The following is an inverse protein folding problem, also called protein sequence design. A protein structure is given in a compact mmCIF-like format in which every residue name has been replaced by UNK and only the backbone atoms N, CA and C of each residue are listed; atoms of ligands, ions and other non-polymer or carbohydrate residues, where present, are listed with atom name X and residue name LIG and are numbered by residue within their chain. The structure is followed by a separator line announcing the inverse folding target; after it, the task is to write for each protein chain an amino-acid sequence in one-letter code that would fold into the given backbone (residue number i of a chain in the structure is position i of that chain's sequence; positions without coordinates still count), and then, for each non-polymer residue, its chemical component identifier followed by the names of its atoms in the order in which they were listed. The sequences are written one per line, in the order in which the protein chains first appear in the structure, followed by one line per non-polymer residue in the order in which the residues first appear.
data_IF_359475112182
#
_entry.id   IF_359475112182
#
_cell.length_a   1.000
_cell.length_b   1.000
_cell.length_c   1.000
_cell.angle_alpha   90.00
_cell.angle_beta   90.00
_cell.angle_gamma   90.00
#
_symmetry.space_group_name_H-M   'P 1'
#
loop_
_entity.id
_entity.type
_entity.pdbx_description
1 polymer ?
#
# COMPACT_ATOMS: atom_id res chain seq x y z
N UNK A 1 -18.21 8.95 -10.38
CA UNK A 1 -19.35 8.84 -11.48
C UNK A 1 -19.21 10.16 -11.92
N UNK A 2 -19.37 10.06 -13.29
CA UNK A 2 -19.24 11.12 -14.68
C UNK A 2 -20.47 11.75 -14.67
N UNK A 3 -20.62 13.37 -15.09
CA UNK A 3 -22.12 13.79 -15.64
C UNK A 3 -22.15 13.86 -16.97
N UNK A 4 -23.54 13.43 -17.76
CA UNK A 4 -23.58 13.52 -18.74
C UNK A 4 -24.01 14.74 -19.65
N UNK A 5 -24.33 15.25 -20.75
CA UNK A 5 -24.79 16.00 -21.45
C UNK A 5 -26.43 15.96 -21.73
N UNK A 6 -27.13 17.11 -20.94
CA UNK A 6 -28.71 17.59 -21.00
C UNK A 6 -29.47 15.93 -21.45
N UNK A 7 -29.88 15.49 -20.55
CA UNK A 7 -30.96 14.49 -20.68
C UNK A 7 -30.72 13.81 -19.21
N UNK A 8 -31.66 13.95 -18.42
CA UNK A 8 -31.09 14.29 -17.11
C UNK A 8 -32.28 13.06 -16.06
N UNK A 9 -32.51 11.82 -16.96
CA UNK A 9 -33.51 10.75 -16.69
C UNK A 9 -33.24 9.38 -16.71
N UNK A 10 -31.80 8.85 -17.09
CA UNK A 10 -31.24 7.48 -16.91
C UNK A 10 -29.84 7.44 -16.21
N UNK A 11 -29.90 6.57 -15.20
CA UNK A 11 -28.22 6.18 -14.61
C UNK A 11 -28.48 4.86 -15.40
N UNK A 12 -26.27 4.56 -15.34
CA UNK A 12 -26.15 3.30 -16.14
C UNK A 12 -25.22 3.04 -14.67
N UNK A 13 -25.41 1.99 -14.63
CA UNK A 13 -23.97 0.78 -13.88
C UNK A 13 -23.66 0.02 -14.15
N UNK A 14 -22.13 -0.42 -15.03
CA UNK A 14 -21.46 -1.02 -15.72
C UNK A 14 -21.20 -1.97 -14.89
N UNK A 15 -20.80 -2.90 -13.52
CA UNK A 15 -20.36 -3.44 -12.73
C UNK A 15 -18.97 -3.21 -12.81
N UNK A 16 -18.08 -4.47 -13.10
CA UNK A 16 -17.13 -4.64 -13.16
C UNK A 16 -16.18 -3.99 -14.79
N UNK A 17 -16.81 -3.46 -15.34
CA UNK A 17 -16.71 -2.91 -16.72
C UNK A 17 -16.14 -1.86 -16.61
N UNK A 18 -15.08 -1.21 -16.06
CA UNK A 18 -14.78 0.66 -16.13
C UNK A 18 -14.62 1.25 -17.76
N UNK A 19 -14.29 0.29 -18.20
CA UNK A 19 -14.38 0.47 -19.80
C UNK A 19 -15.51 1.00 -20.29
N UNK A 20 -16.51 1.05 -19.82
CA UNK A 20 -18.15 1.59 -20.51
C UNK A 20 -18.31 2.70 -19.66
N UNK A 21 -17.85 2.87 -18.79
CA UNK A 21 -18.13 4.18 -18.18
C UNK A 21 -18.16 5.59 -18.98
N UNK A 22 -17.34 5.74 -19.47
CA UNK A 22 -16.69 6.84 -20.23
C UNK A 22 -17.80 7.07 -21.77
N UNK A 23 -17.54 6.12 -22.56
CA UNK A 23 -18.27 5.89 -23.46
C UNK A 23 -20.17 5.93 -23.46
N UNK A 24 -20.52 5.90 -21.84
CA UNK A 24 -22.17 5.77 -21.98
C UNK A 24 -22.52 6.86 -21.19
N UNK A 25 -21.54 7.54 -20.19
CA UNK A 25 -21.86 8.50 -20.01
C UNK A 25 -21.82 9.76 -20.52
N UNK A 26 -21.19 9.90 -21.77
CA UNK A 26 -21.49 10.47 -23.30
C UNK A 26 -23.28 10.01 -23.58
N UNK A 27 -23.85 9.03 -23.82
CA UNK A 27 -24.76 8.85 -24.12
C UNK A 27 -26.26 9.83 -24.33
N UNK A 28 -26.83 10.55 -24.85
CA UNK A 28 -27.94 11.46 -24.83
C UNK A 28 -29.26 10.69 -24.05
N UNK A 29 -29.81 10.78 -22.52
CA UNK A 29 -31.00 10.21 -21.59
C UNK A 29 -29.76 10.13 -20.90
N UNK A 30 -28.56 9.66 -20.73
CA UNK A 30 -27.69 9.44 -19.14
C UNK A 30 -27.44 10.83 -18.50
N UNK A 31 -28.11 10.55 -17.20
CA UNK A 31 -27.57 11.16 -15.85
C UNK A 31 -25.80 11.23 -15.38
N UNK A 32 -26.15 9.84 -15.11
CA UNK A 32 -24.86 9.29 -14.56
C UNK A 32 -24.81 7.95 -15.11
N UNK A 33 -23.26 7.95 -15.32
CA UNK A 33 -22.42 6.46 -15.28
C UNK A 33 -21.57 6.10 -14.53
N UNK A 34 -21.75 4.78 -13.58
CA UNK A 34 -20.46 4.42 -13.00
C UNK A 34 -20.38 2.82 -12.65
N UNK A 35 -19.66 2.18 -12.37
CA UNK A 35 -19.01 0.96 -11.55
C UNK A 35 -19.72 0.59 -10.11
N UNK A 36 -19.93 -0.67 -10.10
CA UNK A 36 -20.43 -1.37 -8.98
C UNK A 36 -19.49 -2.72 -8.06
N UNK A 37 -19.04 -2.41 -7.38
CA UNK A 37 -17.95 -3.37 -6.85
C UNK A 37 -18.17 -4.56 -6.29
N UNK A 38 -19.26 -3.38 -4.92
CA UNK A 38 -19.77 -4.75 -3.74
C UNK A 38 -21.31 -4.86 -4.06
N UNK A 39 -21.75 -5.63 -3.12
CA UNK A 39 -23.07 -5.72 -3.12
C UNK A 39 -23.53 -5.63 -1.45
N UNK A 40 -22.78 -4.47 -1.06
CA UNK A 40 -23.15 -3.56 0.38
C UNK A 40 -22.99 -2.11 0.13
N UNK A 41 -21.74 -1.56 0.47
CA UNK A 41 -21.45 -0.42 0.46
C UNK A 41 -21.48 0.29 -0.98
N UNK A 42 -21.25 0.03 -1.64
CA UNK A 42 -21.14 0.27 -3.06
C UNK A 42 -22.80 0.43 -3.58
N UNK A 43 -23.54 -0.67 -2.95
CA UNK A 43 -25.22 -0.50 -3.34
C UNK A 43 -25.74 0.75 -2.32
N UNK A 44 -25.43 0.61 -1.47
CA UNK A 44 -25.86 1.73 -0.50
C UNK A 44 -25.54 3.51 -1.27
N UNK A 45 -24.31 3.93 -1.43
CA UNK A 45 -23.81 4.50 -1.52
C UNK A 45 -24.13 4.81 -3.24
N UNK A 46 -24.73 3.69 -4.08
CA UNK A 46 -25.90 3.90 -5.38
C UNK A 46 -26.98 4.29 -4.67
N UNK A 47 -27.58 3.62 -4.38
CA UNK A 47 -29.14 4.36 -3.04
C UNK A 47 -29.39 5.83 -3.14
N UNK A 48 -27.86 5.80 -2.20
CA UNK A 48 -27.61 7.41 -1.66
C UNK A 48 -27.94 8.79 -2.98
N UNK A 49 -27.18 8.24 -3.45
CA UNK A 49 -26.59 8.74 -5.19
C UNK A 49 -27.82 9.02 -5.59
N UNK A 50 -28.73 7.97 -6.28
CA UNK A 50 -29.96 8.28 -7.09
C UNK A 50 -31.14 8.56 -5.95
N UNK A 51 -31.28 8.47 -4.20
CA UNK A 51 -32.37 9.35 -4.08
C UNK A 51 -31.82 10.73 -3.37
N UNK A 52 -31.08 11.38 -3.98
CA UNK A 52 -30.52 12.49 -4.38
C UNK A 52 -30.93 13.16 -5.44
N UNK A 53 -31.24 12.48 -6.32
CA UNK A 53 -31.54 12.64 -8.15
C UNK A 53 -32.79 13.03 -8.47
N UNK A 54 -33.87 12.91 -8.08
CA UNK A 54 -35.18 12.69 -8.22
C UNK A 54 -35.10 12.99 -9.49
N UNK A 55 -34.68 13.03 -10.58
CA UNK A 55 -34.98 13.44 -11.92
C UNK A 55 -34.91 12.14 -12.49
N UNK A 56 -33.79 11.20 -12.38
CA UNK A 56 -32.90 9.77 -12.69
C UNK A 56 -34.88 8.74 -12.03
N UNK A 57 -35.19 8.67 -13.28
CA UNK A 57 -36.39 7.32 -13.10
C UNK A 57 -36.10 6.02 -13.97
N UNK A 58 -34.45 5.95 -14.36
CA UNK A 58 -34.20 4.82 -15.27
C UNK A 58 -33.32 4.57 -14.52
N UNK A 59 -32.56 2.98 -14.73
CA UNK A 59 -31.03 2.28 -13.99
C UNK A 59 -31.08 1.50 -15.32
N UNK A 60 -29.82 1.43 -15.86
CA UNK A 60 -29.21 0.15 -16.62
C UNK A 60 -28.72 -0.27 -15.67
N UNK A 61 -28.18 -1.58 -15.81
CA UNK A 61 -27.12 -2.76 -15.08
C UNK A 61 -26.60 -3.58 -16.08
N UNK A 62 -25.53 -3.34 -16.12
CA UNK A 62 -24.89 -3.67 -17.20
C UNK A 62 -23.21 -4.21 -17.48
N UNK A 63 -22.48 -4.73 -18.13
CA UNK A 63 -21.32 -5.12 -18.02
C UNK A 63 -21.03 -6.29 -17.20
N UNK A 64 -19.66 -6.65 -16.93
CA UNK A 64 -19.46 -8.37 -15.99
C UNK A 64 -19.81 -8.12 -15.07
N UNK A 65 -20.58 -9.17 -14.37
CA UNK A 65 -20.99 -9.02 -12.62
C UNK A 65 -20.29 -9.79 -11.95
N UNK A 66 -19.42 -10.03 -11.47
CA UNK A 66 -18.56 -10.62 -10.32
C UNK A 66 -18.56 -11.98 -10.07
N UNK A 67 -18.30 -12.92 -10.14
CA UNK A 67 -18.47 -14.08 -9.98
C UNK A 67 -18.50 -14.80 -8.10
N UNK A 68 -17.51 -13.78 -7.84
CA UNK A 68 -17.05 -13.89 -6.59
C UNK A 68 -18.10 -12.73 -5.66
N UNK A 69 -18.52 -11.65 -5.79
CA UNK A 69 -19.22 -10.76 -5.20
C UNK A 69 -20.24 -10.47 -5.38
N UNK A 70 -21.01 -10.51 -6.53
CA UNK A 70 -22.50 -11.08 -7.40
C UNK A 70 -23.05 -9.50 -7.06
N UNK A 71 -22.50 -8.46 -7.25
CA UNK A 71 -23.25 -7.28 -7.18
C UNK A 71 -24.29 -6.69 -7.92
N UNK A 72 -24.07 -6.71 -8.77
CA UNK A 72 -25.26 -6.81 -10.28
C UNK A 72 -26.54 -7.76 -9.65
N UNK A 73 -26.25 -8.99 -9.10
CA UNK A 73 -27.20 -9.56 -9.19
C UNK A 73 -27.52 -9.43 -7.74
N UNK A 74 -27.23 -8.57 -6.58
CA UNK A 74 -27.73 -8.60 -5.48
C UNK A 74 -28.31 -6.93 -5.77
N UNK A 75 -28.00 -6.11 -6.56
CA UNK A 75 -28.42 -4.32 -6.79
C UNK A 75 -29.62 -5.09 -7.54
N UNK A 76 -29.98 -6.08 -8.37
CA UNK A 76 -31.19 -6.68 -8.84
C UNK A 76 -32.50 -6.90 -7.82
N UNK A 77 -31.99 -8.16 -6.71
CA UNK A 77 -32.40 -8.21 -6.23
C UNK A 77 -33.08 -7.33 -5.10
N UNK A 78 -32.23 -6.17 -4.57
CA UNK A 78 -32.60 -5.11 -4.08
C UNK A 78 -34.06 -4.55 -5.17
N UNK A 79 -33.98 -4.55 -6.09
CA UNK A 79 -35.11 -3.92 -6.79
C UNK A 79 -36.34 -4.48 -6.52
N UNK A 80 -36.05 -5.79 -6.78
CA UNK A 80 -37.29 -6.66 -7.28
C UNK A 80 -37.79 -7.05 -5.87
N UNK A 81 -36.98 -7.26 -4.36
CA UNK A 81 -37.29 -8.00 -3.54
C UNK A 81 -37.12 -6.99 -2.00
N UNK A 82 -36.64 -6.21 -2.33
CA UNK A 82 -36.40 -4.97 -0.83
C UNK A 82 -34.98 -6.14 -0.25
N UNK A 83 -35.36 -4.76 1.31
CA UNK A 83 -34.60 -5.04 2.65
C UNK A 83 -35.41 -5.80 3.26
N UNK A 84 -34.51 -6.98 3.92
CA UNK A 84 -35.17 -7.45 5.36
C UNK A 84 -34.75 -6.57 6.71
N UNK A 85 -36.33 -5.85 7.11
CA UNK A 85 -36.29 -4.56 7.98
C UNK A 85 -35.54 -5.23 9.40
N UNK A 86 -35.31 -6.25 9.54
CA UNK A 86 -35.06 -6.38 11.17
C UNK A 86 -33.11 -6.99 10.69
N UNK A 87 -32.78 -7.70 9.64
CA UNK A 87 -31.73 -8.28 9.45
C UNK A 87 -31.08 -7.23 8.39
N UNK A 88 -32.00 -5.86 8.21
CA UNK A 88 -31.10 -5.24 6.71
C UNK A 88 -30.50 -5.92 5.91
N UNK A 89 -30.96 -7.35 5.12
CA UNK A 89 -30.22 -8.46 4.28
C UNK A 89 -31.19 -7.91 2.86
N UNK A 90 -30.15 -7.56 1.76
CA UNK A 90 -30.75 -7.63 0.58
C UNK A 90 -31.51 -9.10 0.54
N UNK A 91 -32.94 -9.09 0.10
CA UNK A 91 -33.47 -10.33 0.40
C UNK A 91 -33.95 -10.92 -1.23
N UNK A 92 -33.11 -12.35 -1.25
CA UNK A 92 -32.59 -12.96 -2.19
C UNK A 92 -31.57 -12.16 -3.13
N UNK A 93 -30.74 -11.81 -2.47
CA UNK A 93 -29.34 -10.88 -3.01
C UNK A 93 -28.12 -12.58 -2.03
N UNK A 94 -27.52 -12.80 -3.11
CA UNK A 94 -26.29 -14.02 -3.24
C UNK A 94 -24.87 -13.22 -3.17
N UNK A 95 -24.46 -11.92 -2.78
CA UNK A 95 -23.26 -11.41 -3.01
C UNK A 95 -22.91 -11.44 -1.53
N UNK A 96 -21.46 -11.01 -1.60
CA UNK A 96 -21.21 -11.14 0.16
C UNK A 96 -21.49 -10.29 0.75
N UNK A 97 -21.88 -10.09 2.02
CA UNK A 97 -22.82 -9.26 2.63
C UNK A 97 -23.37 -8.44 2.50
N UNK A 98 -24.49 -8.43 1.94
CA UNK A 98 -24.90 -8.13 1.27
C UNK A 98 -26.39 -7.39 2.09
N UNK A 99 -25.81 -6.19 3.29
CA UNK A 99 -26.94 -5.63 4.22
C UNK A 99 -26.41 -4.31 3.61
N UNK A 100 -27.36 -3.40 3.96
CA UNK A 100 -27.55 -1.91 4.17
C UNK A 100 -28.33 -1.74 5.21
N UNK A 101 -27.44 -1.53 6.07
CA UNK A 101 -27.06 -0.56 7.67
C UNK A 101 -27.35 1.09 7.62
N UNK A 102 -27.03 1.78 6.56
CA UNK A 102 -26.60 3.17 6.84
C UNK A 102 -27.84 3.78 6.12
N UNK A 103 -28.29 3.26 4.87
CA UNK A 103 -29.69 4.11 4.23
C UNK A 103 -30.99 3.40 4.89
N UNK A 104 -32.25 4.24 5.53
CA UNK A 104 -33.21 4.21 5.82
C UNK A 104 -33.74 2.92 4.44
N UNK A 105 -34.63 2.15 5.23
CA UNK A 105 -35.43 1.76 4.36
C UNK A 105 -37.00 2.18 3.59
N UNK A 106 -37.29 3.33 4.04
CA UNK A 106 -38.25 3.92 3.07
C UNK A 106 -37.46 5.10 2.19
N UNK A 107 -36.39 5.01 2.12
CA UNK A 107 -35.47 5.55 1.01
C UNK A 107 -35.01 4.65 0.21
N UNK A 108 -35.21 3.44 0.72
CA UNK A 108 -34.83 2.18 -0.58
C UNK A 108 -36.05 1.93 -1.36
N UNK A 109 -37.51 2.02 -0.25
CA UNK A 109 -38.91 1.79 -1.04
C UNK A 109 -39.04 2.49 -1.80
N UNK A 110 -38.74 4.10 -2.02
CA UNK A 110 -38.91 5.11 -2.61
C UNK A 110 -38.22 4.95 -3.70
N UNK A 111 -37.13 4.94 -3.54
CA UNK A 111 -36.25 4.29 -5.19
C UNK A 111 -36.36 3.11 -5.82
N UNK A 112 -36.71 2.39 -4.93
CA UNK A 112 -37.61 0.85 -5.83
C UNK A 112 -39.02 0.94 -6.58
N UNK A 113 -39.81 1.81 -5.93
CA UNK A 113 -41.27 2.03 -6.98
C UNK A 113 -41.04 3.35 -8.01
N UNK A 114 -39.95 4.01 -7.56
CA UNK A 114 -39.64 5.06 -8.78
C UNK A 114 -38.88 4.65 -10.30
N UNK A 115 -37.89 3.53 -9.40
CA UNK A 115 -36.95 3.58 -10.71
C UNK A 115 -37.75 1.61 -11.63
N UNK A 116 -37.18 2.54 -12.78
CA UNK A 116 -37.70 1.45 -14.00
C UNK A 116 -36.21 1.16 -14.22
N UNK A 117 -35.87 -0.45 -13.74
CA UNK A 117 -34.45 -0.81 -13.81
C UNK A 117 -34.50 -1.84 -14.97
N UNK A 118 -33.64 -1.94 -16.07
CA UNK A 118 -33.29 -2.83 -17.08
C UNK A 118 -32.00 -3.78 -16.93
N UNK A 119 -32.29 -5.19 -16.32
CA UNK A 119 -30.94 -6.26 -16.51
C UNK A 119 -30.13 -6.35 -18.19
N UNK A 120 -28.90 -5.90 -17.91
CA UNK A 120 -28.39 -5.91 -19.20
C UNK A 120 -26.80 -6.71 -18.48
N UNK A 121 -26.47 -7.56 -17.91
CA UNK A 121 -25.90 -8.02 -17.12
C UNK A 121 -25.39 -9.03 -18.31
N UNK A 122 -23.74 -8.90 -18.74
CA UNK A 122 -22.91 -9.84 -19.89
C UNK A 122 -22.57 -8.71 -21.01
N UNK A 123 -23.75 -8.00 -21.13
CA UNK A 123 -23.58 -6.99 -22.52
C UNK A 123 -22.69 -5.69 -22.00
N UNK A 124 -21.98 -5.55 -22.97
CA UNK A 124 -20.27 -4.75 -23.07
C UNK A 124 -20.46 -3.67 -24.48
N UNK A 125 -21.15 -4.41 -25.62
CA UNK A 125 -20.87 -3.56 -26.48
C UNK A 125 -21.85 -2.20 -26.33
N UNK A 126 -21.32 -1.29 -26.49
CA UNK A 126 -21.77 0.26 -26.50
C UNK A 126 -22.82 0.98 -27.37
N UNK A 127 -22.95 -0.19 -28.66
CA UNK A 127 -23.89 0.46 -29.65
C UNK A 127 -24.93 -0.44 -29.15
N UNK A 128 -25.52 -1.73 -28.68
CA UNK A 128 -26.16 -2.63 -27.94
C UNK A 128 -26.82 -1.65 -26.56
N UNK A 129 -25.87 -1.48 -25.67
CA UNK A 129 -26.16 -0.19 -24.80
C UNK A 129 -26.93 0.99 -24.88
N UNK A 130 -26.32 1.47 -26.12
CA UNK A 130 -27.03 2.58 -26.61
C UNK A 130 -28.53 2.92 -26.87
N UNK A 131 -28.95 1.14 -27.35
CA UNK A 131 -29.95 1.57 -28.12
C UNK A 131 -31.04 0.66 -26.77
N UNK A 132 -30.39 0.42 -25.91
CA UNK A 132 -31.52 -0.21 -24.34
C UNK A 132 -30.91 1.15 -23.25
N UNK A 133 -30.27 2.06 -23.46
CA UNK A 133 -30.92 3.13 -22.76
C UNK A 133 -31.58 4.26 -23.49
N UNK A 134 -31.36 4.22 -24.48
CA UNK A 134 -32.81 5.09 -25.27
C UNK A 134 -33.92 4.45 -25.33
N UNK A 135 -34.34 3.12 -25.45
CA UNK A 135 -35.52 2.31 -25.26
C UNK A 135 -36.01 2.86 -23.94
N UNK A 136 -35.17 2.97 -22.97
CA UNK A 136 -35.60 3.08 -21.35
C UNK A 136 -35.65 4.38 -21.54
N UNK A 137 -35.37 5.50 -21.74
CA UNK A 137 -35.30 7.04 -21.81
C UNK A 137 -36.15 7.17 -22.07
N UNK A 138 -36.86 6.82 -23.83
CA UNK A 138 -38.04 6.89 -24.20
C UNK A 138 -39.28 6.41 -23.38
N UNK A 139 -39.08 4.96 -22.25
CA UNK A 139 -40.50 4.78 -21.97
C UNK A 139 -40.56 5.74 -20.58
N UNK A 140 -39.37 5.97 -20.36
CA UNK A 140 -39.57 7.30 -19.21
C UNK A 140 -40.30 8.54 -19.37
N UNK A 141 -40.12 8.82 -20.60
CA UNK A 141 -40.79 10.27 -21.22
C UNK A 141 -41.82 10.24 -21.32
N UNK A 142 -42.62 8.99 -21.81
CA UNK A 142 -43.72 8.92 -22.37
C UNK A 142 -44.67 8.42 -20.95
N UNK A 143 -43.65 8.11 -19.76
CA UNK A 143 -44.63 8.02 -18.50
C UNK A 143 -45.33 9.38 -18.11
N UNK A 144 -46.36 8.92 -17.14
CA UNK A 144 -46.49 10.89 -16.72
C UNK A 144 -45.59 10.77 -15.63
N UNK A 145 -45.01 12.06 -15.20
CA UNK A 145 -44.50 12.50 -14.02
C UNK A 145 -44.65 11.56 -12.91
N UNK A 146 -43.65 11.05 -12.25
CA UNK A 146 -44.24 10.15 -10.81
C UNK A 146 -45.34 11.73 -9.71
N UNK A 147 -46.65 11.49 -9.23
CA UNK A 147 -46.69 12.51 -8.57
C UNK A 147 -46.37 12.97 -7.32
N UNK A 148 -46.22 14.75 -7.27
CA UNK A 148 -45.30 15.29 -6.33
C UNK A 148 -45.12 14.36 -4.74
N UNK A 149 -44.10 13.67 -4.39
CA UNK A 149 -44.25 12.73 -3.28
C UNK A 149 -44.16 14.16 -2.29
N UNK A 150 -45.24 14.49 -1.58
CA UNK A 150 -45.32 15.09 -0.51
C UNK A 150 -43.82 15.66 -0.10
N UNK A 151 -43.77 16.53 0.02
CA UNK A 151 -41.58 17.27 0.64
C UNK A 151 -42.03 16.19 1.77
N UNK A 152 -40.79 15.44 1.52
CA UNK A 152 -40.32 14.42 2.95
C UNK A 152 -39.86 16.16 3.96
N UNK A 153 -40.51 15.95 5.11
CA UNK A 153 -40.27 16.56 6.37
C UNK A 153 -38.30 16.47 6.26
N UNK A 154 -38.02 17.87 6.45
CA UNK A 154 -36.84 17.50 6.19
C UNK A 154 -36.06 16.81 7.70
N UNK A 155 -37.04 16.29 8.92
CA UNK A 155 -36.92 15.59 9.91
C UNK A 155 -37.37 14.36 9.47
N UNK A 156 -36.64 13.17 9.23
CA UNK A 156 -36.53 11.73 8.85
C UNK A 156 -35.25 11.00 9.01
N UNK A 157 -35.06 10.82 10.05
CA UNK A 157 -34.04 9.48 10.72
C UNK A 157 -32.81 9.42 9.25
N UNK A 158 -31.85 10.50 8.99
CA UNK A 158 -30.71 9.93 8.75
C UNK A 158 -30.35 8.17 9.18
N UNK A 159 -30.27 7.33 9.01
CA UNK A 159 -29.99 5.91 9.47
C UNK A 159 -28.25 6.41 10.11
N UNK A 160 -28.08 5.29 11.15
CA UNK A 160 -26.89 5.93 12.09
C UNK A 160 -25.53 6.03 11.00
N UNK A 161 -25.15 7.36 11.71
CA UNK A 161 -23.66 7.93 11.16
C UNK A 161 -23.07 6.96 11.87
N UNK A 162 -22.56 5.66 10.72
CA UNK A 162 -21.40 4.94 10.88
C UNK A 162 -20.31 5.83 10.46
N UNK A 163 -19.59 6.25 11.68
CA UNK A 163 -18.12 7.17 11.73
C UNK A 163 -17.23 6.12 11.69
N UNK A 164 -16.30 6.43 11.27
CA UNK A 164 -14.82 6.05 10.91
C UNK A 164 -13.92 5.85 12.60
N UNK A 165 -13.98 5.21 13.17
CA UNK A 165 -13.17 5.36 14.34
C UNK A 165 -11.81 5.54 13.74
N UNK A 166 -10.62 6.87 14.08
CA UNK A 166 -9.82 7.33 13.44
C UNK A 166 -8.81 6.54 14.98
N UNK A 167 -7.48 5.50 14.13
CA UNK A 167 -6.64 5.06 14.70
C UNK A 167 -5.27 6.31 14.08
N UNK A 168 -4.62 6.30 15.12
CA UNK A 168 -3.38 7.19 15.10
C UNK A 168 -1.94 6.08 14.27
N UNK A 169 -1.38 6.56 13.51
CA UNK A 169 -0.08 6.07 13.16
C UNK A 169 0.71 6.24 14.48
N UNK A 170 1.47 4.72 14.98
CA UNK A 170 2.13 5.21 16.40
C UNK A 170 2.80 3.77 16.55
N UNK A 171 2.76 2.32 15.33
CA UNK A 171 3.00 1.20 16.14
C UNK A 171 4.93 1.94 15.64
N UNK A 172 5.65 1.24 16.81
CA UNK A 172 7.07 1.17 17.24
C UNK A 172 7.12 0.21 16.64
N UNK A 173 8.98 -0.03 15.84
CA UNK A 173 9.63 -0.89 16.05
C UNK A 173 9.78 -1.63 17.26
N UNK A 174 9.42 -2.97 17.88
CA UNK A 174 10.21 -3.33 18.78
C UNK A 174 11.71 -3.31 18.68
N UNK A 175 12.70 -2.93 19.46
CA UNK A 175 14.29 -3.25 19.28
C UNK A 175 14.03 -4.47 19.38
N UNK A 176 15.42 -4.90 18.69
CA UNK A 176 16.14 -6.45 19.29
C UNK A 176 16.46 -7.39 20.40
N UNK A 177 15.49 -6.81 21.70
CA UNK A 177 15.70 -7.35 22.84
C UNK A 177 14.21 -8.42 22.89
N UNK A 178 15.01 -9.68 22.96
CA UNK A 178 14.40 -10.98 24.24
C UNK A 178 13.67 -11.94 23.38
N UNK A 179 13.35 -11.72 21.79
CA UNK A 179 12.10 -12.45 21.22
C UNK A 179 12.71 -13.17 20.22
N UNK A 180 13.62 -13.05 19.31
CA UNK A 180 14.40 -13.47 18.01
C UNK A 180 15.32 -14.40 18.25
N UNK A 181 15.08 -15.56 17.74
CA UNK A 181 15.83 -16.70 17.88
C UNK A 181 16.86 -16.66 16.51
N UNK A 182 16.96 -15.02 15.97
CA UNK A 182 18.38 -14.82 15.12
C UNK A 182 17.91 -13.48 14.11
N UNK A 183 18.03 -13.27 13.31
CA UNK A 183 18.44 -12.32 11.86
C UNK A 183 18.17 -13.10 11.08
N UNK A 184 17.70 -12.02 9.76
CA UNK A 184 17.10 -12.01 8.40
C UNK A 184 18.51 -11.91 7.50
N UNK A 185 18.88 -11.99 6.43
CA UNK A 185 19.43 -11.41 5.04
C UNK A 185 18.70 -11.67 3.77
N UNK A 186 18.44 -10.62 3.43
CA UNK A 186 18.21 -10.53 2.34
C UNK A 186 18.57 -9.57 1.22
N UNK A 187 18.69 -10.88 -0.39
CA UNK A 187 19.71 -10.04 -0.88
C UNK A 187 18.91 -10.45 -2.40
N UNK A 188 19.52 -10.32 -3.40
CA UNK A 188 19.00 -10.19 -5.11
C UNK A 188 20.37 -10.98 -5.66
N UNK A 189 19.72 -11.83 -6.23
CA UNK A 189 20.12 -12.80 -7.40
C UNK A 189 19.36 -12.29 -8.70
N UNK A 190 19.89 -11.52 -9.01
CA UNK A 190 19.92 -10.66 -10.58
C UNK A 190 19.76 -11.39 -11.88
N UNK A 191 21.00 -11.97 -11.86
CA UNK A 191 20.91 -13.53 -13.03
C UNK A 191 19.75 -14.01 -12.84
N UNK A 192 19.33 -14.59 -11.92
CA UNK A 192 18.16 -15.78 -11.46
C UNK A 192 16.75 -14.99 -11.49
N UNK A 193 17.05 -13.14 -11.54
CA UNK A 193 15.87 -12.58 -11.11
C UNK A 193 15.24 -13.13 -10.22
N UNK A 194 15.40 -12.97 -8.60
CA UNK A 194 14.72 -14.11 -7.56
C UNK A 194 15.29 -12.87 -6.57
N UNK A 195 14.80 -12.73 -5.11
CA UNK A 195 15.03 -12.75 -4.17
C UNK A 195 15.85 -14.00 -3.41
N UNK A 196 16.59 -13.32 -2.19
CA UNK A 196 17.35 -14.83 -1.56
C UNK A 196 17.17 -14.14 -0.26
N UNK A 197 16.30 -14.97 0.48
CA UNK A 197 16.36 -14.76 1.92
C UNK A 197 17.28 -15.72 2.65
N UNK A 198 18.07 -15.71 3.82
CA UNK A 198 18.63 -15.99 4.71
C UNK A 198 18.38 -15.95 6.04
N UNK A 199 18.09 -16.85 6.87
CA UNK A 199 17.91 -16.74 8.39
C UNK A 199 18.87 -17.56 8.70
N UNK A 200 19.76 -17.01 9.60
CA UNK A 200 20.51 -17.46 10.60
C UNK A 200 19.89 -17.13 12.37
N UNK A 201 20.57 -18.10 13.66
CA UNK A 201 20.02 -17.48 14.83
C UNK A 201 21.16 -16.55 15.23
N UNK A 202 20.89 -17.18 16.75
CA UNK A 202 21.65 -15.67 17.26
C UNK A 202 23.43 -16.30 17.71
N UNK A 203 23.50 -17.21 17.39
CA UNK A 203 24.93 -17.71 17.38
C UNK A 203 25.49 -17.81 15.77
N UNK A 204 25.10 -16.98 14.86
CA UNK A 204 25.16 -17.25 13.21
C UNK A 204 25.16 -18.32 12.69
N UNK A 205 24.45 -19.56 13.22
CA UNK A 205 23.85 -20.70 12.53
C UNK A 205 23.03 -20.83 11.46
N UNK A 206 23.35 -21.02 10.07
CA UNK A 206 22.05 -20.69 8.89
C UNK A 206 21.14 -21.78 9.81
N UNK A 207 19.74 -21.44 9.25
CA UNK A 207 18.57 -22.34 9.93
C UNK A 207 17.88 -22.56 8.80
N UNK A 208 17.36 -21.38 7.69
CA UNK A 208 16.50 -21.47 6.65
C UNK A 208 17.06 -20.53 5.39
N UNK A 209 16.68 -20.97 4.04
CA UNK A 209 17.19 -20.56 3.08
C UNK A 209 15.60 -20.01 2.19
N UNK A 210 15.31 -19.00 1.84
CA UNK A 210 14.27 -19.12 0.56
C UNK A 210 14.76 -18.16 0.06
N UNK A 211 13.68 -19.06 -1.65
CA UNK A 211 13.97 -17.96 -2.95
C UNK A 211 12.95 -17.75 -3.11
N UNK A 212 12.57 -16.36 -3.67
CA UNK A 212 11.26 -16.24 -4.65
C UNK A 212 11.14 -14.92 -5.50
N UNK A 213 10.11 -14.60 -5.94
CA UNK A 213 9.53 -13.77 -6.90
C UNK A 213 8.46 -12.22 -6.16
N UNK A 214 8.03 -12.76 -5.54
CA UNK A 214 6.84 -11.73 -4.49
C UNK A 214 6.99 -12.15 -2.93
N UNK A 215 7.09 -10.79 -2.59
CA UNK A 215 7.46 -10.82 -1.51
C UNK A 215 6.26 -11.26 -0.10
N UNK A 216 5.01 -10.73 -0.63
CA UNK A 216 3.79 -11.66 0.59
C UNK A 216 4.23 -13.39 0.40
N UNK A 217 4.51 -14.11 -0.75
CA UNK A 217 4.47 -15.51 -0.34
C UNK A 217 5.61 -15.84 0.53
N UNK A 218 6.53 -14.59 -0.02
CA UNK A 218 8.16 -15.17 1.47
C UNK A 218 7.88 -15.08 2.46
N UNK A 219 6.93 -14.08 2.82
CA UNK A 219 6.56 -13.39 4.52
C UNK A 219 5.65 -14.64 4.74
N UNK A 220 4.89 -15.12 4.14
CA UNK A 220 3.52 -16.36 4.40
C UNK A 220 4.94 -17.49 4.80
N UNK A 221 5.30 -17.63 3.90
CA UNK A 221 6.69 -18.84 4.13
C UNK A 221 7.08 -18.79 5.91
N UNK A 222 7.67 -17.78 5.82
CA UNK A 222 8.30 -17.65 7.14
C UNK A 222 7.31 -17.84 8.27
N UNK A 223 6.22 -17.26 8.15
CA UNK A 223 5.34 -16.89 8.80
C UNK A 223 4.37 -19.12 9.37
N UNK A 224 4.83 -19.24 8.25
CA UNK A 224 4.45 -20.96 8.41
C UNK A 224 5.30 -21.69 8.79
N UNK A 225 6.72 -21.14 8.83
CA UNK A 225 7.43 -22.21 9.25
C UNK A 225 7.84 -21.11 10.74
N UNK A 226 7.07 -20.63 11.32
CA UNK A 226 7.80 -19.99 12.63
C UNK A 226 8.76 -19.80 13.13
N UNK A 227 9.31 -18.97 11.59
CA UNK A 227 10.64 -18.27 12.02
C UNK A 227 10.14 -16.70 12.65
N UNK A 228 8.91 -15.99 12.31
CA UNK A 228 9.06 -14.68 12.67
C UNK A 228 7.30 -15.73 13.46
N UNK A 229 7.17 -14.78 14.40
CA UNK A 229 6.08 -14.91 15.55
C UNK A 229 4.58 -13.78 15.90
N UNK A 230 5.89 -12.35 15.61
CA UNK A 230 5.02 -11.41 16.16
C UNK A 230 4.99 -10.23 14.75
N UNK A 231 3.88 -9.75 15.10
CA UNK A 231 3.28 -8.65 13.90
C UNK A 231 3.80 -7.21 13.63
N UNK A 232 5.13 -7.15 14.41
CA UNK A 232 6.00 -6.28 14.34
C UNK A 232 7.13 -6.56 13.24
N UNK A 233 7.61 -7.94 13.75
CA UNK A 233 8.42 -8.52 12.83
C UNK A 233 8.03 -8.71 11.49
N UNK A 234 7.14 -9.32 11.08
CA UNK A 234 6.77 -9.43 10.47
C UNK A 234 6.18 -8.29 9.55
N UNK A 235 5.35 -6.96 10.07
CA UNK A 235 5.60 -5.76 9.14
C UNK A 235 6.96 -5.52 8.79
N UNK A 236 7.74 -5.45 9.25
CA UNK A 236 9.07 -5.11 8.57
C UNK A 236 9.60 -5.68 7.75
N UNK A 237 9.61 -6.89 7.75
CA UNK A 237 10.19 -8.41 7.20
C UNK A 237 9.37 -8.41 5.97
N UNK A 238 7.74 -7.82 5.73
CA UNK A 238 6.97 -7.68 4.78
C UNK A 238 7.60 -6.34 3.96
N UNK A 239 7.98 -5.20 4.61
CA UNK A 239 8.17 -4.09 4.37
C UNK A 239 9.46 -4.21 3.22
N UNK A 240 10.63 -5.01 3.82
CA UNK A 240 12.03 -5.00 3.22
C UNK A 240 11.92 -6.13 2.00
N UNK A 241 11.23 -7.30 2.40
CA UNK A 241 10.94 -8.03 1.09
C UNK A 241 9.97 -7.43 -0.33
N UNK A 242 8.84 -6.58 0.54
CA UNK A 242 8.46 -5.68 -0.82
C UNK A 242 9.68 -4.57 -1.38
N UNK A 243 10.47 -3.80 -0.74
CA UNK A 243 11.58 -2.95 -1.32
C UNK A 243 12.46 -4.19 -1.77
N UNK A 244 12.82 -5.19 -1.47
CA UNK A 244 13.22 -6.39 -2.48
C UNK A 244 13.07 -6.46 -4.22
N UNK A 245 11.64 -6.88 -4.08
CA UNK A 245 10.83 -7.33 -4.94
C UNK A 245 10.69 -6.25 -6.09
N UNK A 246 10.38 -4.83 -5.71
CA UNK A 246 9.93 -3.81 -6.14
C UNK A 246 12.02 -3.21 -6.90
N UNK A 247 12.63 -3.48 -6.32
CA UNK A 247 14.27 -2.96 -6.58
C UNK A 247 14.30 -3.88 -7.66
N UNK A 248 13.90 -5.34 -7.40
CA UNK A 248 14.20 -6.67 -8.74
C UNK A 248 13.59 -6.44 -9.80
N UNK A 249 12.19 -5.73 -9.73
CA UNK A 249 11.12 -5.65 -10.75
C UNK A 249 11.79 -4.32 -11.52
N UNK A 250 12.04 -3.27 -10.96
CA UNK A 250 12.42 -1.97 -11.81
C UNK A 250 13.79 -1.88 -12.41
N UNK A 251 14.64 -2.84 -11.40
CA UNK A 251 16.40 -3.30 -11.95
C UNK A 251 17.12 -2.05 -10.75
N UNK A 252 16.42 -1.51 -9.35
CA UNK A 252 16.98 -0.65 -8.82
C UNK A 252 18.05 -1.25 -8.10
N UNK A 253 19.50 -0.10 -7.65
CA UNK A 253 19.70 -0.89 -6.08
C UNK A 253 19.21 -1.40 -5.27
N UNK A 254 19.14 -2.68 -4.09
CA UNK A 254 18.82 -2.96 -3.07
C UNK A 254 20.35 -3.28 -1.83
N UNK A 255 19.56 -2.31 -0.83
CA UNK A 255 20.14 -2.93 0.14
C UNK A 255 19.34 -2.66 1.73
N UNK A 256 19.46 -3.65 2.43
CA UNK A 256 18.17 -4.22 3.27
C UNK A 256 18.24 -2.60 4.44
N UNK A 257 17.48 -2.17 4.88
CA UNK A 257 17.37 -0.99 5.46
C UNK A 257 17.69 0.17 4.82
N UNK A 258 18.27 0.26 3.80
CA UNK A 258 18.50 1.73 3.21
C UNK A 258 17.56 1.77 2.44
N UNK A 259 16.71 2.90 2.19
CA UNK A 259 15.43 3.36 1.50
C UNK A 259 15.80 3.30 -0.26
N UNK A 260 15.12 2.52 -0.92
CA UNK A 260 14.99 2.99 -2.72
C UNK A 260 15.82 3.82 -3.32
N UNK A 261 16.68 4.30 -4.32
CA UNK A 261 17.07 5.46 -4.83
C UNK A 261 16.14 5.42 -5.98
N UNK A 262 16.08 6.45 -6.68
CA UNK A 262 15.99 6.43 -8.36
C UNK A 262 16.82 6.14 -9.00
N UNK A 263 16.89 5.59 -10.33
CA UNK A 263 18.22 5.44 -11.27
C UNK A 263 18.16 6.39 -11.77
N UNK A 264 19.39 7.44 -11.28
CA UNK A 264 20.28 8.46 -11.50
C UNK A 264 19.69 9.90 -12.21
N UNK A 265 19.70 10.50 -11.11
CA UNK A 265 20.51 12.09 -11.34
C UNK A 265 22.01 11.54 -11.86
N UNK A 266 22.27 12.55 -13.23
CA UNK A 266 23.89 12.67 -13.29
C UNK A 266 24.59 13.20 -12.46
N UNK A 267 25.36 12.62 -11.33
CA UNK A 267 25.94 12.79 -10.15
C UNK A 267 26.35 11.64 -9.52
N UNK A 268 25.82 10.57 -9.25
CA UNK A 268 26.01 9.13 -8.69
C UNK A 268 26.41 8.41 -9.82
N UNK A 269 27.55 8.18 -10.47
CA UNK A 269 28.02 6.66 -10.96
C UNK A 269 29.11 6.76 -9.31
N UNK A 270 28.69 5.74 -8.75
CA UNK A 270 29.27 4.49 -8.16
C UNK A 270 30.31 4.06 -9.34
N UNK A 271 31.42 4.93 -9.26
CA UNK A 271 32.75 3.91 -10.40
C UNK A 271 33.01 2.90 -9.77
N UNK A 272 32.95 1.70 -10.63
CA UNK A 272 33.98 0.31 -10.45
C UNK A 272 35.14 1.00 -9.40
N UNK A 273 35.40 0.53 -8.35
CA UNK A 273 36.51 0.58 -7.67
C UNK A 273 37.25 -0.17 -8.92
N UNK A 274 38.79 0.71 -9.41
CA UNK A 274 39.21 0.34 -10.48
C UNK A 274 39.95 -0.85 -10.55
N UNK A 275 39.97 -1.07 -11.55
CA UNK A 275 40.56 -2.42 -12.28
C UNK A 275 42.21 -1.76 -11.69
N UNK A 276 42.91 -2.83 -11.10
CA UNK A 276 44.15 -3.19 -10.71
C UNK A 276 45.20 -3.19 -12.03
N UNK A 277 45.49 -1.75 -12.43
CA UNK A 277 46.81 -1.61 -13.01
C UNK A 277 48.30 -2.14 -12.66
N UNK A 278 49.02 -2.31 -13.05
CA UNK A 278 50.24 -2.75 -12.14
C UNK A 278 51.38 -2.25 -12.54
N UNK A 279 52.11 -1.89 -11.26
CA UNK A 279 52.89 -1.09 -10.79
C UNK A 279 53.10 -0.01 -11.07
N UNK A 280 54.75 0.75 -10.36
CA UNK A 280 55.83 -0.16 -9.52
C UNK A 280 55.94 -0.09 -8.32
N UNK A 281 56.43 -0.74 -7.29
CA UNK A 281 56.88 -0.22 -6.01
C UNK A 281 57.17 1.50 -6.18
N UNK A 282 57.09 2.35 -4.63
CA UNK A 282 58.03 3.60 -4.45
C UNK A 282 57.58 2.74 -2.49
N UNK A 283 58.97 2.96 -2.19
CA UNK A 283 58.93 2.97 -0.43
C UNK A 283 58.68 4.44 -0.18
N UNK A 284 57.59 4.43 1.26
CA UNK A 284 58.20 5.49 2.58
C UNK A 284 56.95 5.42 3.29
N UNK A 285 58.03 5.47 4.95
CA UNK A 285 56.58 5.08 6.26
C UNK A 285 56.34 6.70 6.42
N UNK A 286 55.14 6.65 6.64
CA UNK A 286 54.28 7.21 7.59
C UNK A 286 53.96 6.36 8.69
N UNK A 287 54.02 6.00 9.79
CA UNK A 287 53.39 5.24 11.12
C UNK A 287 53.08 6.30 11.96
N UNK A 288 51.82 6.55 11.86
CA UNK A 288 51.94 8.13 12.97
C UNK A 288 50.25 8.08 13.27
N UNK A 289 49.68 7.72 14.06
CA UNK A 289 48.44 7.77 14.50
C UNK A 289 47.55 9.24 14.39
N UNK A 290 46.62 9.18 13.30
CA UNK A 290 46.06 10.66 12.64
C UNK A 290 45.79 11.05 14.07
N UNK A 291 45.39 12.37 14.24
CA UNK A 291 45.50 13.80 15.08
C UNK A 291 43.72 13.52 15.86
N UNK A 292 43.55 13.59 16.68
CA UNK A 292 41.98 13.52 17.08
C UNK A 292 41.15 14.30 16.20
N UNK A 293 41.22 15.80 15.59
CA UNK A 293 40.61 16.26 14.37
C UNK A 293 40.67 15.06 13.46
N UNK A 294 41.80 14.68 12.90
CA UNK A 294 41.40 13.70 11.69
C UNK A 294 40.76 12.85 11.95
N UNK A 295 41.29 11.99 13.22
CA UNK A 295 40.31 11.01 13.41
C UNK A 295 38.58 11.50 13.42
N UNK A 296 38.37 12.68 14.36
CA UNK A 296 36.52 13.21 14.00
C UNK A 296 36.70 13.42 12.92
N UNK A 297 37.18 13.72 11.77
CA UNK A 297 36.99 13.73 11.07
C UNK A 297 36.36 12.71 9.67
N UNK A 298 37.70 11.98 9.70
CA UNK A 298 37.00 10.54 9.57
C UNK A 298 35.83 9.77 9.38
N UNK A 299 35.59 9.50 10.99
CA UNK A 299 34.46 9.15 11.56
C UNK A 299 32.82 10.40 11.25
N UNK A 300 33.41 11.41 10.81
CA UNK A 300 32.01 12.07 10.38
C UNK A 300 32.14 11.59 8.87
N UNK A 301 32.69 11.65 7.87
CA UNK A 301 32.95 11.67 6.71
C UNK A 301 32.66 10.22 6.13
N UNK A 302 33.24 9.05 7.04
CA UNK A 302 33.04 7.39 6.95
C UNK A 302 31.32 7.57 7.68
N UNK A 303 31.07 8.13 7.82
CA UNK A 303 29.36 7.84 8.42
C UNK A 303 28.35 8.62 8.14
N UNK A 304 29.09 9.54 6.56
CA UNK A 304 27.96 10.38 5.79
C UNK A 304 27.29 11.72 6.49
N UNK A 305 28.09 11.69 7.83
CA UNK A 305 27.37 13.09 8.31
C UNK A 305 28.09 14.28 7.99
N UNK A 306 28.30 14.91 6.96
CA UNK A 306 29.05 15.80 6.57
C UNK A 306 29.21 17.16 6.73
N UNK A 307 27.36 17.57 7.42
CA UNK A 307 27.19 18.58 7.94
C UNK A 307 26.66 18.48 9.66
N UNK A 308 27.05 16.98 10.63
CA UNK A 308 26.75 17.29 12.14
C UNK A 308 28.36 17.76 12.45
N UNK A 309 28.64 18.34 13.52
CA UNK A 309 29.27 18.57 14.38
C UNK A 309 29.14 17.77 15.64
N UNK A 310 29.78 16.78 15.41
CA UNK A 310 29.96 15.62 16.86
C UNK A 310 30.88 15.76 18.16
N UNK A 311 30.09 16.23 19.41
CA UNK A 311 30.65 16.45 20.75
C UNK A 311 31.85 15.71 21.22
N UNK A 312 33.14 16.04 21.37
CA UNK A 312 34.28 14.89 21.67
C UNK A 312 34.11 13.97 22.57
N UNK A 313 32.86 14.65 24.00
CA UNK A 313 32.79 13.62 24.89
C UNK A 313 31.62 13.12 25.28
N UNK A 314 30.60 13.20 23.82
CA UNK A 314 29.23 12.78 24.32
C UNK A 314 28.96 11.07 23.48
N UNK A 315 29.05 10.23 23.71
CA UNK A 315 28.45 8.94 22.78
C UNK A 315 27.62 8.84 21.40
N UNK A 316 28.31 8.12 20.81
CA UNK A 316 28.26 8.51 19.27
C UNK A 316 26.67 8.09 19.24
N UNK A 317 26.05 7.07 20.37
CA UNK A 317 24.31 6.40 19.97
C UNK A 317 23.63 7.57 20.42
N UNK A 318 23.98 8.65 20.86
CA UNK A 318 23.12 9.86 21.74
C UNK A 318 23.26 10.85 20.71
N UNK A 319 24.56 11.62 19.53
CA UNK A 319 24.54 12.17 19.19
C UNK A 319 24.20 12.18 17.48
N UNK A 320 24.05 10.55 16.78
CA UNK A 320 24.05 9.75 15.74
C UNK A 320 22.58 9.49 16.01
N UNK A 321 21.76 9.26 15.00
CA UNK A 321 20.02 8.69 15.02
C UNK A 321 20.73 7.24 14.53
N UNK A 322 20.96 6.35 15.13
CA UNK A 322 21.40 5.10 14.64
C UNK A 322 20.43 4.17 15.08
N UNK A 323 20.31 3.78 13.49
CA UNK A 323 20.46 2.91 12.63
C UNK A 323 21.64 1.31 13.15
N UNK A 324 21.60 0.40 13.31
CA UNK A 324 22.47 -0.86 13.66
C UNK A 324 23.81 -0.69 12.32
N UNK A 325 23.05 -0.19 11.08
CA UNK A 325 23.85 -0.75 10.43
C UNK A 325 25.28 0.40 10.19
N UNK A 326 24.95 1.59 10.51
CA UNK A 326 25.79 2.53 10.44
C UNK A 326 26.94 2.31 11.59
N UNK A 327 26.39 1.78 12.46
CA UNK A 327 27.85 1.18 13.40
C UNK A 327 28.53 0.05 13.51
N UNK A 328 27.91 -0.72 12.19
CA UNK A 328 28.49 -2.05 11.41
C UNK A 328 29.66 -1.17 10.13
N UNK A 329 29.17 0.45 10.02
CA UNK A 329 29.73 0.69 8.97
C UNK A 329 31.20 1.14 9.37
N UNK A 330 31.14 2.02 10.65
CA UNK A 330 31.62 2.55 10.95
C UNK A 330 32.91 1.74 11.49
N UNK A 331 32.78 0.44 12.69
CA UNK A 331 33.43 -0.12 12.94
C UNK A 331 34.38 -0.91 11.97
N UNK A 332 33.87 -1.32 10.34
CA UNK A 332 34.73 -1.62 9.19
C UNK A 332 35.44 -0.58 8.49
N UNK A 333 34.99 0.32 8.79
CA UNK A 333 36.06 2.30 8.65
C UNK A 333 37.40 2.36 9.31
N UNK A 334 36.83 1.86 10.79
CA UNK A 334 37.84 1.96 11.91
C UNK A 334 38.56 1.03 11.59
N UNK A 335 38.67 -0.24 11.46
CA UNK A 335 39.91 -1.03 11.06
C UNK A 335 40.07 -1.78 9.87
N UNK A 336 39.74 -1.29 8.73
CA UNK A 336 39.96 -1.40 7.28
C UNK A 336 40.59 -0.27 6.83
N UNK A 337 40.19 0.78 6.57
CA UNK A 337 40.76 1.91 6.33
C UNK A 337 41.67 3.00 7.52
N UNK A 338 41.37 2.82 8.58
CA UNK A 338 42.60 3.26 9.31
C UNK A 338 43.46 2.32 9.92
N UNK A 339 43.09 0.87 9.71
CA UNK A 339 44.50 -0.26 10.46
C UNK A 339 44.20 -0.56 12.09
N UNK A 340 43.16 -0.01 12.56
CA UNK A 340 42.69 0.44 14.19
C UNK A 340 42.31 -1.12 14.80
N UNK A 341 43.00 -1.63 15.62
CA UNK A 341 41.88 -3.37 16.00
C UNK A 341 41.32 -2.87 17.55
N UNK A 342 40.32 -2.96 16.78
CA UNK A 342 38.93 -2.89 17.94
C UNK A 342 38.52 -3.81 18.48
N UNK A 343 38.45 -3.99 20.26
CA UNK A 343 38.62 -4.80 20.90
C UNK A 343 36.73 -5.42 20.71
N UNK A 344 36.40 -6.87 20.79
CA UNK A 344 35.60 -7.64 20.10
C UNK A 344 34.32 -7.51 21.21
N UNK A 345 34.32 -6.37 22.63
CA UNK A 345 33.38 -6.33 23.41
C UNK A 345 32.90 -4.79 23.48
N UNK A 346 33.62 -4.24 22.53
CA UNK A 346 33.38 -2.33 22.12
C UNK A 346 31.73 -2.34 21.73
N UNK A 347 31.27 -1.82 22.41
CA UNK A 347 29.81 -1.00 21.84
C UNK A 347 30.21 0.20 21.65
N UNK A 348 30.42 0.48 20.60
CA UNK A 348 30.67 2.05 19.54
C UNK A 348 29.62 2.89 19.75
N UNK A 349 28.47 1.99 20.41
CA UNK A 349 26.87 3.13 20.96
C UNK A 349 27.29 4.02 22.09
N UNK A 350 28.07 3.38 22.51
CA UNK A 350 28.17 4.02 24.38
C UNK A 350 29.48 4.74 24.56
N UNK A 351 30.71 4.29 23.50
CA UNK A 351 31.72 4.86 23.59
C UNK A 351 31.09 6.61 22.90
N UNK A 352 32.08 7.69 23.57
CA UNK A 352 32.33 8.58 22.94
C UNK A 352 33.44 8.90 22.01
N UNK A 353 33.44 9.76 21.14
CA UNK A 353 34.98 10.00 20.25
C UNK A 353 36.13 9.85 21.03
N UNK A 354 35.93 10.83 21.88
CA UNK A 354 37.16 10.73 22.63
C UNK A 354 37.61 9.13 23.10
N UNK A 355 36.89 8.54 24.00
CA UNK A 355 37.22 7.59 24.48
C UNK A 355 37.45 6.49 23.56
N UNK A 356 36.86 6.22 22.32
CA UNK A 356 36.94 5.58 21.23
C UNK A 356 38.58 5.79 20.86
N UNK A 357 38.84 7.30 20.62
CA UNK A 357 40.57 7.83 20.40
C UNK A 357 41.34 7.39 21.36
N UNK A 358 41.23 7.38 22.93
CA UNK A 358 41.55 6.86 23.58
C UNK A 358 42.05 5.05 23.77
N UNK A 359 40.61 4.76 23.55
CA UNK A 359 41.14 3.10 23.55
C UNK A 359 42.16 2.36 22.81
N UNK A 360 41.90 3.43 21.17
CA UNK A 360 42.81 3.03 20.20
C UNK A 360 44.41 3.28 20.20
N UNK A 361 44.45 4.63 20.99
CA UNK A 361 45.92 4.77 21.50
C UNK A 361 46.53 4.69 22.07
N UNK A 362 45.79 4.16 23.10
CA UNK A 362 46.86 3.47 23.88
C UNK A 362 47.18 1.97 23.99
#
# INVERSE_FOLDING_TARGET
MVNGPGGVEVAVCSLSSRELVEPLSRLPGVALAGTLMTANLGIEELVRTLARRPAIRGLVVCGRDSPRFLAGQSLLALFRNGVDPELRRIVGAAGHLPLLRSVPLHEVERLRSRLEVVDARGEGDPLALGEIVRQLWGRIRAAPPPAPSGRASADGAHGPELGFRRLRAGGRRVGLSQVLEGFVVISLDRRARRIVLRHYDNVLTPRHEMTGVRAESMLLGLLQAGVITDASHAGYLGGELTKAETALRLGLPYVQDIPLRAPGRPGDVMSPAHEREENPAVTDESTGLPSMTEFVTAVVTGLGLEDTDLAPDVPLGTQVSVESVRMIELAILLEEELGLDLPPDLDLRTCSPQELYGILTA
#
